data_IF_660990020368
#
_entry.id   IF_660990020368
#
_cell.length_a   1.000
_cell.length_b   1.000
_cell.length_c   1.000
_cell.angle_alpha   90.00
_cell.angle_beta   90.00
_cell.angle_gamma   90.00
#
_symmetry.space_group_name_H-M   'P 1'
#
loop_
_entity.id
_entity.type
_entity.pdbx_description
1 polymer ?
#
# COMPACT_ATOMS: atom_id res chain seq x y z
N UNK A 1 3.31 14.34 20.50
CA UNK A 1 2.67 13.64 21.08
C UNK A 1 3.00 11.86 21.94
N UNK A 2 2.96 11.73 23.44
CA UNK A 2 3.43 10.34 23.94
C UNK A 2 2.63 9.12 22.72
N UNK A 3 3.25 8.43 22.97
CA UNK A 3 2.83 7.13 22.16
C UNK A 3 1.56 6.27 22.73
N UNK A 4 1.51 6.45 24.26
CA UNK A 4 0.04 6.20 24.35
C UNK A 4 -1.19 6.98 24.06
N UNK A 5 -1.10 8.08 24.17
CA UNK A 5 -1.80 9.51 23.16
C UNK A 5 -1.99 9.05 21.99
N UNK A 6 -1.03 8.80 21.18
CA UNK A 6 -1.20 8.30 19.87
C UNK A 6 -2.14 7.19 19.77
N UNK A 7 -1.94 6.13 20.42
CA UNK A 7 -2.99 4.72 20.24
C UNK A 7 -3.96 5.07 20.81
N UNK A 8 -4.61 5.85 21.87
CA UNK A 8 -6.06 6.53 22.31
C UNK A 8 -6.17 7.06 21.06
N UNK A 9 -5.82 7.92 20.55
CA UNK A 9 -6.41 8.78 18.89
C UNK A 9 -6.71 8.21 18.06
N UNK A 10 -5.88 7.09 17.71
CA UNK A 10 -6.32 5.90 16.77
C UNK A 10 -7.15 5.41 17.01
N UNK A 11 -7.38 4.81 18.47
CA UNK A 11 -8.31 3.88 18.68
C UNK A 11 -10.09 5.20 18.73
N UNK A 12 -9.85 6.31 19.51
CA UNK A 12 -10.90 7.05 19.18
C UNK A 12 -11.35 7.58 17.45
N UNK A 13 -10.73 7.53 16.85
CA UNK A 13 -10.90 7.45 15.55
C UNK A 13 -11.44 6.12 14.84
N UNK A 14 -11.06 5.01 15.26
CA UNK A 14 -11.32 3.93 14.76
C UNK A 14 -13.35 3.84 15.51
N UNK A 15 -13.20 3.88 16.66
CA UNK A 15 -14.60 4.21 17.30
C UNK A 15 -15.44 4.87 16.53
N UNK A 16 -15.23 6.42 16.42
CA UNK A 16 -15.41 7.03 15.67
C UNK A 16 -15.99 6.38 14.51
N UNK A 17 -15.28 5.51 13.10
CA UNK A 17 -15.64 5.16 11.72
C UNK A 17 -16.61 4.18 12.45
N UNK A 18 -16.17 3.41 13.57
CA UNK A 18 -17.45 2.30 13.68
C UNK A 18 -18.79 3.05 13.79
N UNK A 19 -18.89 4.40 14.84
CA UNK A 19 -19.81 4.94 14.89
C UNK A 19 -20.65 4.94 13.75
N UNK A 20 -19.92 5.68 12.36
CA UNK A 20 -20.93 6.58 11.47
C UNK A 20 -20.80 5.25 10.09
N UNK A 21 -20.36 4.19 10.55
CA UNK A 21 -20.42 2.86 9.84
C UNK A 21 -21.38 2.39 10.27
N UNK A 22 -22.25 2.34 11.38
CA UNK A 22 -23.74 1.52 11.72
C UNK A 22 -24.68 2.37 11.32
N UNK A 23 -24.43 3.86 10.78
CA UNK A 23 -25.74 4.39 10.26
C UNK A 23 -26.24 3.37 8.81
N UNK A 24 -27.20 3.94 8.11
CA UNK A 24 -27.71 3.39 6.61
C UNK A 24 -26.55 3.40 5.51
N UNK A 25 -26.43 2.29 4.90
CA UNK A 25 -25.59 2.39 3.84
C UNK A 25 -26.04 3.58 2.59
N UNK A 26 -24.74 4.52 2.57
CA UNK A 26 -25.06 5.46 2.14
C UNK A 26 -23.68 6.28 1.73
N UNK A 27 -23.91 7.99 1.10
CA UNK A 27 -22.65 8.32 0.96
C UNK A 27 -21.81 8.86 2.06
N UNK A 28 -21.95 8.88 3.11
CA UNK A 28 -21.41 9.11 4.53
C UNK A 28 -20.63 8.00 5.13
N UNK A 29 -21.20 6.69 5.20
CA UNK A 29 -21.03 5.53 5.44
C UNK A 29 -19.66 4.99 4.50
N UNK A 30 -20.14 4.91 3.03
CA UNK A 30 -19.15 4.43 2.27
C UNK A 30 -18.18 5.12 1.69
N UNK A 31 -18.01 6.49 1.32
CA UNK A 31 -17.60 7.26 1.01
C UNK A 31 -16.73 8.26 2.15
N UNK A 32 -17.36 9.15 2.71
CA UNK A 32 -17.04 9.82 3.64
C UNK A 32 -16.20 9.27 4.55
N UNK A 33 -16.85 8.30 5.64
CA UNK A 33 -15.69 7.95 6.67
C UNK A 33 -14.72 7.22 6.40
N UNK A 34 -15.25 6.07 5.12
CA UNK A 34 -13.75 5.60 5.24
C UNK A 34 -12.65 6.49 4.74
N UNK A 35 -12.89 7.21 3.83
CA UNK A 35 -11.67 8.35 3.30
C UNK A 35 -11.31 9.45 4.65
N UNK A 36 -11.98 9.93 5.63
CA UNK A 36 -11.63 10.62 6.72
C UNK A 36 -10.61 9.64 7.54
N UNK A 37 -11.16 8.32 7.51
CA UNK A 37 -10.16 7.68 8.49
C UNK A 37 -8.90 7.45 7.99
N UNK A 38 -8.78 6.92 6.39
CA UNK A 38 -7.58 6.46 6.31
C UNK A 38 -6.59 7.97 5.73
N UNK A 39 -6.71 8.72 5.44
CA UNK A 39 -6.35 10.36 5.63
C UNK A 39 -6.14 10.64 6.92
N UNK A 40 -6.73 10.59 7.57
CA UNK A 40 -6.16 10.47 9.46
C UNK A 40 -4.95 9.63 9.87
N UNK A 41 -5.17 8.37 9.32
CA UNK A 41 -4.40 7.39 9.83
C UNK A 41 -2.91 7.88 9.12
N UNK A 42 -2.75 7.96 7.93
CA UNK A 42 -1.82 8.26 6.93
C UNK A 42 -0.99 9.61 7.61
N UNK A 43 -1.51 10.54 7.74
CA UNK A 43 -1.53 11.91 8.45
C UNK A 43 -0.24 11.36 9.68
N UNK A 44 -1.51 10.55 10.97
CA UNK A 44 -0.88 10.25 11.97
C UNK A 44 0.48 9.38 11.74
N UNK A 45 0.40 8.86 11.20
CA UNK A 45 1.78 7.86 10.71
C UNK A 45 2.89 8.42 9.92
N UNK A 46 2.30 9.23 9.10
CA UNK A 46 3.76 9.95 8.73
C UNK A 46 3.99 11.09 9.56
N UNK A 47 3.09 11.65 10.31
CA UNK A 47 4.19 12.55 11.42
C UNK A 47 4.35 12.37 12.96
N UNK A 48 4.29 10.81 12.75
CA UNK A 48 4.43 10.72 14.08
C UNK A 48 5.61 9.15 13.94
N UNK A 49 4.61 7.65 14.17
CA UNK A 49 6.20 6.87 13.90
C UNK A 49 6.96 7.00 12.36
N UNK A 50 6.43 7.26 11.90
CA UNK A 50 7.67 7.35 10.39
C UNK A 50 7.99 8.83 10.30
N UNK A 51 7.56 9.76 11.21
CA UNK A 51 8.36 11.07 10.89
C UNK A 51 9.76 11.57 10.82
N UNK A 52 10.89 10.34 11.13
CA UNK A 52 12.31 10.55 11.00
C UNK A 52 12.40 10.11 9.62
N UNK A 53 11.56 9.43 9.29
CA UNK A 53 11.64 8.45 7.34
C UNK A 53 10.82 9.80 6.61
N UNK A 54 10.17 9.97 6.99
CA UNK A 54 9.18 11.44 6.19
C UNK A 54 9.74 12.27 6.53
N UNK A 55 10.92 13.07 7.23
CA UNK A 55 11.64 14.29 7.52
C UNK A 55 12.89 13.78 6.16
N UNK A 56 13.47 12.52 6.36
CA UNK A 56 14.38 12.54 5.78
C UNK A 56 14.43 12.59 4.37
N UNK A 57 13.51 11.81 3.77
CA UNK A 57 12.53 12.21 2.35
C UNK A 57 12.86 13.02 1.65
N UNK A 58 12.25 14.31 2.63
CA UNK A 58 11.34 15.76 2.09
C UNK A 58 12.41 16.43 2.28
N UNK A 59 13.95 16.32 3.29
CA UNK A 59 14.69 16.87 3.06
C UNK A 59 15.73 17.07 2.13
N UNK A 60 15.82 15.74 1.51
CA UNK A 60 16.86 15.11 0.50
C UNK A 60 16.00 15.10 -0.35
N UNK A 61 14.64 15.28 -1.03
CA UNK A 61 14.08 14.68 -1.86
C UNK A 61 14.88 15.27 -3.40
N UNK A 62 14.79 16.78 -2.93
CA UNK A 62 15.83 17.76 -3.90
C UNK A 62 16.78 17.49 -4.25
N UNK A 63 17.40 17.27 -2.94
CA UNK A 63 18.74 17.41 -3.19
C UNK A 63 19.58 15.68 -3.49
N UNK A 64 18.78 14.72 -3.35
CA UNK A 64 19.39 13.26 -4.02
C UNK A 64 18.79 12.82 -4.92
N UNK A 65 18.98 12.79 -6.04
CA UNK A 65 18.53 11.78 -7.25
C UNK A 65 17.82 10.66 -6.67
N UNK A 66 18.89 10.28 -6.35
CA UNK A 66 18.20 8.72 -5.86
C UNK A 66 17.01 8.32 -5.29
N UNK A 67 17.16 9.10 -4.17
CA UNK A 67 15.70 9.62 -3.21
C UNK A 67 14.15 9.89 -4.49
N UNK A 68 14.84 10.94 -5.28
CA UNK A 68 13.54 11.50 -5.81
C UNK A 68 13.22 10.14 -6.61
N UNK A 69 14.14 10.11 -7.76
CA UNK A 69 14.08 8.67 -8.28
C UNK A 69 12.99 7.35 -7.82
N UNK A 70 13.78 6.85 -7.14
CA UNK A 70 13.12 6.10 -6.08
C UNK A 70 11.64 6.19 -5.90
N UNK A 71 11.53 7.84 -5.05
CA UNK A 71 10.03 7.79 -4.67
C UNK A 71 8.91 8.00 -5.95
N UNK A 72 9.06 8.83 -6.94
CA UNK A 72 8.31 8.93 -8.49
C UNK A 72 8.78 7.64 -8.72
N UNK A 73 9.41 6.77 -9.04
CA UNK A 73 9.01 5.60 -9.90
C UNK A 73 8.23 4.81 -9.00
N UNK A 74 8.80 4.18 -7.78
CA UNK A 74 8.16 3.40 -6.42
C UNK A 74 6.72 3.42 -6.45
N UNK A 75 6.13 4.96 -5.61
CA UNK A 75 4.87 4.85 -5.77
C UNK A 75 3.88 4.85 -6.62
N UNK A 76 4.25 5.15 -8.08
CA UNK A 76 3.14 4.69 -8.86
C UNK A 76 2.84 2.94 -9.62
N UNK A 77 4.01 2.57 -8.97
CA UNK A 77 4.58 1.58 -9.79
C UNK A 77 3.72 0.28 -8.85
N UNK A 78 4.09 0.77 -7.55
CA UNK A 78 3.46 -0.01 -6.40
C UNK A 78 2.20 0.15 -6.27
N UNK A 79 1.39 1.49 -6.42
CA UNK A 79 0.03 1.49 -6.38
C UNK A 79 -0.52 0.80 -7.65
N UNK A 80 0.13 0.62 -8.56
CA UNK A 80 -1.08 0.10 -9.84
C UNK A 80 -0.51 -1.33 -8.92
N UNK A 81 0.11 -1.85 -9.02
CA UNK A 81 0.58 -3.29 -8.50
C UNK A 81 -0.67 -3.76 -7.54
N UNK A 82 -0.54 -3.14 -6.31
CA UNK A 82 -1.49 -3.33 -5.01
C UNK A 82 -2.54 -3.19 -5.49
N UNK A 83 -3.06 -2.38 -6.25
CA UNK A 83 -4.79 -2.09 -7.21
C UNK A 83 -5.05 -3.39 -8.23
N UNK A 84 -3.48 -4.31 -8.68
CA UNK A 84 -4.33 -5.06 -9.67
C UNK A 84 -4.28 -6.19 -8.63
N UNK A 85 -3.62 -6.66 -7.22
CA UNK A 85 -3.77 -7.85 -6.43
C UNK A 85 -5.20 -7.44 -5.67
N UNK A 86 -5.79 -6.60 -5.80
CA UNK A 86 -6.94 -5.82 -5.13
C UNK A 86 -7.77 -6.35 -6.00
N UNK A 87 -7.91 -5.86 -7.05
CA UNK A 87 -9.04 -6.83 -8.05
C UNK A 87 -9.22 -8.28 -8.61
N UNK A 88 -8.18 -8.90 -8.44
CA UNK A 88 -8.10 -10.52 -8.62
C UNK A 88 -8.86 -10.82 -7.31
N UNK A 89 -8.67 -10.19 -6.03
CA UNK A 89 -9.13 -10.12 -4.36
C UNK A 89 -10.72 -10.20 -4.72
N UNK A 90 -11.26 -9.39 -5.02
CA UNK A 90 -12.37 -8.52 -5.62
C UNK A 90 -13.28 -9.65 -6.86
N UNK A 91 -12.92 -10.49 -7.72
CA UNK A 91 -13.16 -11.01 -8.88
C UNK A 91 -13.22 -12.32 -8.16
N UNK A 92 -12.40 -12.56 -7.32
CA UNK A 92 -12.03 -14.27 -7.49
C UNK A 92 -12.92 -14.62 -5.90
N UNK A 93 -12.72 -13.82 -5.05
CA UNK A 93 -13.51 -13.95 -3.77
C UNK A 93 -14.46 -13.36 -3.40
N UNK A 94 -14.91 -12.21 -3.99
CA UNK A 94 -16.32 -11.61 -3.19
C UNK A 94 -16.92 -11.69 -4.86
N UNK A 95 -16.68 -12.36 -6.14
CA UNK A 95 -17.24 -12.72 -7.13
C UNK A 95 -17.19 -11.01 -8.06
N UNK A 96 -16.96 -10.04 -7.42
CA UNK A 96 -17.30 -8.75 -7.99
C UNK A 96 -16.79 -8.96 -9.21
N UNK A 97 -18.38 -8.69 -10.19
CA UNK A 97 -17.85 -8.44 -11.89
C UNK A 97 -17.85 -6.68 -12.00
N UNK A 98 -16.80 -5.77 -12.37
CA UNK A 98 -16.87 -4.68 -12.84
C UNK A 98 -18.11 -4.69 -13.85
N UNK A 99 -18.85 -3.55 -14.04
CA UNK A 99 -19.72 -3.22 -15.28
C UNK A 99 -18.58 -2.37 -15.76
N UNK A 100 -17.95 -2.39 -17.05
CA UNK A 100 -17.44 -1.32 -17.77
C UNK A 100 -17.33 -2.21 -19.19
N UNK A 101 -17.72 -1.27 -19.84
CA UNK A 101 -17.65 -1.47 -21.53
C UNK A 101 -16.70 -1.14 -22.64
N UNK A 102 -15.78 0.23 -21.81
CA UNK A 102 -15.07 0.87 -22.31
C UNK A 102 -14.05 1.66 -21.32
N UNK A 103 -12.39 1.85 -21.82
CA UNK A 103 -11.40 2.62 -21.04
C UNK A 103 -12.17 3.34 -20.10
N UNK A 104 -13.08 3.22 -18.93
CA UNK A 104 -13.61 4.45 -18.01
C UNK A 104 -12.47 4.45 -16.65
N UNK A 105 -13.01 5.51 -16.04
CA UNK A 105 -12.83 5.58 -14.77
C UNK A 105 -14.07 6.41 -13.82
N UNK A 106 -14.09 4.95 -12.89
CA UNK A 106 -15.65 5.22 -12.13
C UNK A 106 -15.26 5.35 -10.89
N UNK A 107 -15.79 5.79 -9.88
CA UNK A 107 -16.08 5.80 -8.46
C UNK A 107 -16.97 4.63 -8.17
N UNK A 108 -16.40 3.22 -7.69
CA UNK A 108 -17.58 2.45 -7.45
C UNK A 108 -17.25 1.94 -5.55
N UNK A 109 -18.12 1.73 -5.72
CA UNK A 109 -18.48 1.22 -3.81
C UNK A 109 -19.40 -0.01 -3.52
N UNK A 110 -18.27 -0.87 -3.49
CA UNK A 110 -18.79 -2.32 -2.75
C UNK A 110 -19.64 -1.94 -1.52
N UNK A 111 -20.93 -2.62 -1.97
CA UNK A 111 -22.49 -2.98 -0.66
C UNK A 111 -22.00 -3.81 0.14
N UNK A 112 -20.82 -3.77 1.17
CA UNK A 112 -20.78 -4.62 2.11
C UNK A 112 -21.60 -4.31 3.33
N UNK A 113 -22.40 -5.11 3.99
CA UNK A 113 -23.17 -4.94 5.02
C UNK A 113 -22.33 -4.46 6.18
N UNK A 114 -22.86 -3.07 6.49
CA UNK A 114 -22.79 -2.61 7.74
C UNK A 114 -22.69 -3.02 9.22
N UNK A 115 -22.72 -4.14 8.93
CA UNK A 115 -22.89 -4.85 10.40
C UNK A 115 -21.65 -6.28 10.37
N UNK A 116 -21.34 -6.80 11.35
CA UNK A 116 -20.61 -7.80 11.50
C UNK A 116 -19.12 -7.52 11.09
N UNK A 117 -18.58 -8.34 10.22
CA UNK A 117 -17.56 -7.82 10.45
C UNK A 117 -16.98 -7.12 8.51
N UNK A 118 -18.37 -6.89 7.94
CA UNK A 118 -18.50 -6.33 6.87
C UNK A 118 -18.33 -4.74 6.80
N UNK A 119 -18.18 -4.35 7.93
CA UNK A 119 -17.57 -2.54 8.23
C UNK A 119 -16.64 -2.26 7.99
N UNK A 120 -15.52 -3.77 8.39
CA UNK A 120 -14.11 -3.39 7.71
C UNK A 120 -13.99 -3.66 6.86
N UNK A 121 -14.46 -4.51 5.79
CA UNK A 121 -14.45 -4.58 4.24
C UNK A 121 -14.97 -3.05 3.61
N UNK A 122 -16.36 -2.36 4.42
CA UNK A 122 -16.33 -1.16 4.20
C UNK A 122 -15.16 -0.29 4.56
N UNK A 123 -14.52 -0.57 5.07
CA UNK A 123 -13.52 0.58 5.63
C UNK A 123 -11.88 0.38 4.54
N UNK A 124 -11.87 -1.11 4.40
CA UNK A 124 -10.99 -1.28 3.63
C UNK A 124 -10.69 -1.58 2.14
N UNK A 125 -12.05 -1.68 1.14
CA UNK A 125 -12.27 -1.67 0.50
C UNK A 125 -13.28 -0.10 -0.60
N UNK A 126 -13.50 0.77 0.43
CA UNK A 126 -14.16 1.88 -0.33
C UNK A 126 -14.22 2.82 0.64
N UNK A 127 -14.37 4.28 -0.68
CA UNK A 127 -14.41 3.96 -1.79
C UNK A 127 -13.54 2.82 -3.06
N UNK A 128 -13.49 3.18 -3.93
CA UNK A 128 -12.48 2.53 -4.75
C UNK A 128 -12.53 3.02 -6.24
N UNK A 129 -11.40 3.70 -6.37
CA UNK A 129 -11.06 4.74 -7.97
C UNK A 129 -11.04 3.10 -8.72
N UNK A 130 -12.11 2.81 -9.68
CA UNK A 130 -11.91 1.90 -10.84
C UNK A 130 -11.14 2.09 -12.11
N UNK A 131 -10.33 1.88 -12.15
CA UNK A 131 -10.14 2.27 -13.87
C UNK A 131 -10.19 1.03 -14.82
N UNK A 132 -10.76 1.02 -16.00
CA UNK A 132 -10.77 -0.13 -16.55
C UNK A 132 -9.71 0.11 -17.68
N UNK A 133 -8.26 -0.99 -17.68
CA UNK A 133 -6.91 -0.79 -18.65
C UNK A 133 -7.90 -1.94 -20.07
N UNK A 134 -8.41 -1.46 -21.02
CA UNK A 134 -8.65 -2.78 -21.82
C UNK A 134 -8.08 -4.02 -22.44
N UNK A 135 -7.83 -4.94 -22.54
CA UNK A 135 -9.50 -5.63 -22.60
C UNK A 135 -9.49 -6.63 -21.38
N UNK A 136 -8.91 -6.39 -20.71
CA UNK A 136 -8.73 -7.50 -19.40
C UNK A 136 -8.51 -7.09 -18.27
N UNK A 137 -7.97 -5.63 -18.02
CA UNK A 137 -7.94 -5.42 -16.56
C UNK A 137 -8.74 -4.36 -15.87
N UNK A 138 -8.79 -4.24 -14.23
CA UNK A 138 -9.18 -3.25 -14.32
C UNK A 138 -8.43 -2.80 -12.56
N UNK A 139 -7.95 -1.54 -12.56
CA UNK A 139 -7.41 -1.17 -11.32
C UNK A 139 -8.18 -1.01 -10.41
N UNK A 140 -8.19 -1.24 -9.28
CA UNK A 140 -9.39 -0.66 -8.03
C UNK A 140 -7.93 -0.44 -7.09
N UNK A 141 -8.81 1.05 -6.64
CA UNK A 141 -7.73 2.04 -5.87
C UNK A 141 -8.45 2.47 -4.74
N UNK A 142 -8.26 2.23 -3.66
CA UNK A 142 -8.74 2.54 -2.39
C UNK A 142 -7.66 3.20 -1.49
N UNK A 143 -8.51 4.08 -0.40
CA UNK A 143 -7.70 4.74 0.53
C UNK A 143 -6.70 3.95 0.97
N UNK A 144 -7.20 2.82 1.36
CA UNK A 144 -6.14 1.74 1.74
C UNK A 144 -4.97 1.55 1.08
N UNK A 145 -4.98 0.84 -0.36
CA UNK A 145 -4.47 0.91 -0.92
C UNK A 145 -3.01 2.26 -1.31
N UNK A 146 -3.85 3.68 -1.24
CA UNK A 146 -2.79 4.48 -1.30
C UNK A 146 -2.22 4.74 0.01
N UNK A 147 -2.82 4.40 1.09
CA UNK A 147 -1.80 4.64 2.66
C UNK A 147 -0.67 3.60 2.36
N UNK A 148 -1.31 2.25 2.20
CA UNK A 148 0.27 1.27 2.13
C UNK A 148 0.99 1.81 1.04
N UNK A 149 1.05 2.11 -0.47
CA UNK A 149 1.79 2.70 -1.27
C UNK A 149 2.78 3.62 -1.03
N UNK A 150 1.88 4.69 0.02
CA UNK A 150 3.09 5.62 0.44
C UNK A 150 3.57 5.71 1.74
N UNK A 151 3.28 4.62 2.27
CA UNK A 151 4.02 4.53 3.70
C UNK A 151 5.09 3.60 3.30
N UNK A 152 4.94 2.43 2.17
CA UNK A 152 6.21 1.63 2.20
C UNK A 152 7.36 2.85 0.86
N UNK A 153 6.47 3.23 -0.62
CA UNK A 153 7.36 4.27 -1.01
C UNK A 153 8.23 4.92 0.08
N UNK A 154 8.04 5.83 0.98
CA UNK A 154 8.72 6.25 1.75
C UNK A 154 9.90 5.80 2.36
N UNK A 155 9.49 4.80 3.10
CA UNK A 155 10.56 3.70 3.40
C UNK A 155 11.01 3.13 2.73
N UNK A 156 11.04 2.61 1.68
CA UNK A 156 12.08 2.31 0.55
C UNK A 156 12.83 3.41 0.11
N UNK A 157 12.45 4.42 -0.15
CA UNK A 157 13.39 5.87 -0.47
C UNK A 157 14.01 6.12 0.22
N UNK A 158 13.57 6.38 1.79
CA UNK A 158 14.81 6.64 2.65
C UNK A 158 15.66 5.43 2.86
N UNK A 159 15.59 3.72 2.43
CA UNK A 159 16.69 3.09 3.06
C UNK A 159 17.52 3.29 2.03
N UNK A 160 17.16 3.17 0.75
CA UNK A 160 17.76 3.47 -0.74
C UNK A 160 18.95 4.75 -0.86
N UNK A 161 18.53 5.77 0.08
CA UNK A 161 19.05 7.21 0.25
C UNK A 161 20.53 6.47 1.09
N UNK A 162 19.66 6.15 2.17
CA UNK A 162 20.66 5.22 3.52
C UNK A 162 22.15 4.17 2.64
N UNK A 163 21.48 3.21 1.85
CA UNK A 163 22.14 2.48 0.88
C UNK A 163 23.20 3.47 0.13
N UNK A 164 22.95 4.27 0.09
CA UNK A 164 23.83 5.40 -1.29
C UNK A 164 25.07 6.17 -0.91
N UNK A 165 24.71 6.20 0.74
CA UNK A 165 25.38 6.89 1.85
C UNK A 165 26.90 5.60 2.14
N UNK A 166 26.46 3.98 1.88
CA UNK A 166 27.46 3.21 2.44
C UNK A 166 28.27 3.03 0.87
N UNK A 167 27.22 3.16 0.00
CA UNK A 167 27.92 2.62 -1.55
C UNK A 167 28.30 3.66 -2.22
N UNK A 168 30.15 4.11 -2.33
CA UNK A 168 30.35 5.21 -3.25
C UNK A 168 29.94 4.84 -4.93
N UNK A 169 29.31 3.39 -5.08
CA UNK A 169 29.33 3.98 -7.06
C UNK A 169 27.95 3.97 -7.34
N UNK A 170 28.08 5.13 -8.09
CA UNK A 170 26.59 5.45 -8.20
C UNK A 170 26.55 4.41 -9.56
N UNK A 171 27.32 3.83 -10.21
CA UNK A 171 26.44 2.67 -11.43
C UNK A 171 25.67 1.65 -10.44
N UNK A 172 25.84 1.60 -9.52
CA UNK A 172 24.63 0.47 -8.78
C UNK A 172 23.25 1.33 -8.47
N UNK A 173 22.78 2.49 -8.79
CA UNK A 173 22.39 2.99 -8.82
C UNK A 173 20.83 2.36 -9.05
N UNK A 174 21.04 1.78 -10.36
CA UNK A 174 20.44 1.24 -11.22
C UNK A 174 19.47 -0.52 -10.32
N UNK A 175 20.41 -0.93 -10.69
CA UNK A 175 20.59 -2.34 -9.80
C UNK A 175 19.93 -2.37 -8.31
N UNK A 176 20.14 -1.49 -7.60
CA UNK A 176 19.67 -1.21 -5.61
C UNK A 176 18.19 -0.38 -6.52
N UNK A 177 18.19 0.22 -7.27
CA UNK A 177 16.69 0.33 -7.34
C UNK A 177 15.65 -0.23 -8.30
N UNK A 178 16.59 -1.15 -9.08
CA UNK A 178 15.27 -2.66 -9.40
C UNK A 178 15.17 -3.86 -8.40
N UNK A 179 16.32 -3.87 -7.66
CA UNK A 179 15.98 -5.15 -6.94
C UNK A 179 15.18 -4.48 -5.72
N UNK A 180 15.33 -2.89 -5.23
CA UNK A 180 13.93 -2.59 -4.52
C UNK A 180 12.91 -2.38 -5.31
N UNK A 181 12.55 -2.38 -6.29
CA UNK A 181 11.23 -2.37 -7.08
C UNK A 181 10.79 -3.82 -7.21
N UNK A 182 11.92 -4.56 -7.64
CA UNK A 182 11.16 -5.90 -7.55
C UNK A 182 11.09 -6.74 -6.34
N UNK A 183 11.79 -6.41 -5.37
CA UNK A 183 11.33 -6.84 -3.95
C UNK A 183 10.21 -6.31 -3.13
N UNK A 184 10.11 -4.96 -3.61
CA UNK A 184 9.10 -4.16 -3.58
C UNK A 184 7.79 -4.71 -3.67
N UNK A 185 7.77 -5.23 -4.86
CA UNK A 185 6.17 -5.52 -5.82
C UNK A 185 6.14 -7.21 -5.48
N UNK A 186 7.29 -8.12 -4.66
CA UNK A 186 6.84 -9.19 -5.03
C UNK A 186 6.19 -9.13 -2.73
N UNK A 187 6.37 -8.46 -2.40
CA UNK A 187 5.82 -8.08 -0.88
C UNK A 187 4.03 -7.59 -1.49
N UNK A 188 3.80 -7.67 -2.51
CA UNK A 188 2.38 -7.56 -2.59
C UNK A 188 1.43 -8.44 -3.93
N UNK A 189 2.89 -9.24 -4.35
CA UNK A 189 2.19 -10.47 -5.36
C UNK A 189 3.60 -11.48 -4.91
N UNK A 190 3.40 -12.65 -4.62
CA UNK A 190 4.33 -13.60 -4.07
C UNK A 190 4.80 -13.66 -5.67
N UNK A 191 6.01 -14.39 -5.90
CA UNK A 191 6.50 -14.56 -7.11
C UNK A 191 6.23 -15.80 -7.71
N UNK A 192 5.38 -16.77 -7.36
CA UNK A 192 4.42 -17.49 -7.76
C UNK A 192 3.42 -16.92 -8.64
N UNK A 193 2.80 -15.84 -7.73
CA UNK A 193 1.57 -15.20 -8.57
C UNK A 193 1.99 -14.35 -9.48
N UNK A 194 3.14 -13.94 -9.73
CA UNK A 194 3.96 -12.77 -11.09
C UNK A 194 3.87 -14.05 -11.75
N UNK A 195 4.26 -15.45 -11.82
CA UNK A 195 4.75 -16.28 -13.18
C UNK A 195 3.51 -16.83 -13.22
N UNK A 196 2.38 -16.87 -12.27
CA UNK A 196 0.93 -17.65 -12.96
C UNK A 196 0.06 -15.93 -13.68
N UNK A 197 0.64 -15.17 -13.57
CA UNK A 197 -0.05 -13.45 -13.88
C UNK A 197 0.93 -13.65 -15.36
N UNK A 198 2.31 -13.72 -15.70
CA UNK A 198 2.58 -13.96 -17.03
C UNK A 198 3.20 -15.50 -17.45
N UNK A 199 3.07 -16.32 -17.02
CA UNK A 199 2.70 -17.50 -17.89
C UNK A 199 1.28 -18.39 -17.88
N UNK A 200 1.49 -18.88 -19.25
CA UNK A 200 -0.06 -19.63 -19.61
C UNK A 200 -0.30 -20.89 -18.54
N UNK A 201 0.87 -20.96 -17.54
CA UNK A 201 0.28 -22.50 -16.90
C UNK A 201 -0.33 -22.01 -15.59
N UNK A 202 -0.91 -20.55 -15.45
CA UNK A 202 -2.10 -19.68 -13.86
C UNK A 202 -2.57 -20.78 -13.89
N UNK A 203 -3.04 -21.83 -14.31
CA UNK A 203 -4.34 -22.49 -14.19
C UNK A 203 -3.85 -23.49 -12.92
N UNK A 204 -2.53 -23.55 -12.21
CA UNK A 204 -2.22 -24.94 -11.93
C UNK A 204 -1.02 -24.38 -10.83
N UNK A 205 -1.08 -23.09 -10.89
CA UNK A 205 -0.30 -22.36 -9.77
C UNK A 205 -1.98 -21.59 -9.04
N UNK A 206 -2.68 -21.31 -9.37
CA UNK A 206 -3.84 -20.60 -8.86
C UNK A 206 -4.92 -21.25 -8.04
N UNK A 207 -4.57 -23.40 -8.29
CA UNK A 207 -5.63 -24.15 -7.37
C UNK A 207 -4.79 -24.22 -6.07
N UNK A 208 -3.03 -23.78 -6.00
CA UNK A 208 -2.26 -23.87 -4.75
C UNK A 208 -3.09 -22.54 -3.79
N UNK A 209 -3.53 -21.46 -3.85
CA UNK A 209 -3.61 -20.51 -2.73
C UNK A 209 -5.06 -19.69 -3.19
N UNK A 210 -5.29 -20.37 -1.55
CA UNK A 210 -7.02 -20.75 -1.41
C UNK A 210 -7.08 -18.81 -1.12
N UNK A 211 -8.43 -18.17 -1.39
CA UNK A 211 -8.51 -16.77 -1.56
C UNK A 211 -8.59 -16.14 -0.27
N UNK A 212 -8.66 -16.93 1.08
CA UNK A 212 -8.15 -16.32 2.35
C UNK A 212 -7.00 -16.42 2.33
N UNK A 213 -5.57 -17.15 1.60
CA UNK A 213 -3.99 -16.50 1.83
C UNK A 213 -3.95 -15.76 1.21
N UNK A 214 -4.79 -15.67 -0.17
CA UNK A 214 -4.40 -14.05 -0.81
C UNK A 214 -4.78 -13.00 0.32
N UNK A 215 -6.25 -12.76 1.16
CA UNK A 215 -6.71 -12.07 2.10
C UNK A 215 -5.74 -11.76 2.81
N UNK A 216 -5.31 -12.71 3.56
CA UNK A 216 -4.07 -12.60 4.48
C UNK A 216 -2.69 -11.86 4.14
N UNK A 217 -2.54 -12.70 2.90
CA UNK A 217 -1.47 -11.28 2.36
C UNK A 217 -1.51 -10.34 1.95
N UNK A 218 -2.23 -9.94 1.39
CA UNK A 218 -3.15 -8.76 1.08
C UNK A 218 -2.81 -7.24 2.24
N UNK A 219 -3.39 -8.03 3.18
CA UNK A 219 -3.30 -7.23 4.59
C UNK A 219 -2.68 -6.99 5.15
N UNK A 220 -1.84 -8.31 5.74
CA UNK A 220 -0.85 -8.89 6.66
C UNK A 220 0.75 -8.29 6.42
N UNK A 221 1.21 -8.37 5.10
CA UNK A 221 2.33 -8.79 4.42
C UNK A 221 2.83 -7.17 4.79
N UNK A 222 1.74 -6.15 4.18
CA UNK A 222 2.32 -4.78 3.69
C UNK A 222 2.72 -4.61 5.03
N UNK A 223 2.21 -4.33 6.03
CA UNK A 223 2.57 -4.14 7.14
C UNK A 223 3.91 -4.49 7.82
N UNK A 224 3.76 -5.84 7.47
CA UNK A 224 4.94 -6.12 8.17
C UNK A 224 6.05 -5.86 7.24
N UNK A 225 5.65 -5.63 5.99
CA UNK A 225 6.59 -4.92 5.29
C UNK A 225 7.26 -3.43 5.87
N UNK A 226 5.92 -3.04 6.20
CA UNK A 226 6.30 -1.15 6.73
C UNK A 226 7.22 -1.40 8.24
N UNK A 227 6.87 -2.45 8.81
CA UNK A 227 7.62 -2.82 10.07
C UNK A 227 8.93 -3.08 10.10
N UNK A 228 9.68 -3.95 8.84
CA UNK A 228 10.92 -4.51 8.88
C UNK A 228 11.62 -3.32 8.15
N UNK A 229 11.13 -2.47 6.89
CA UNK A 229 11.53 -1.38 6.56
C UNK A 229 11.92 -0.73 7.68
N UNK A 230 11.04 0.08 7.79
CA UNK A 230 11.30 0.98 8.92
C UNK A 230 12.26 1.13 10.13
N UNK A 231 12.26 -0.51 11.01
CA UNK A 231 13.42 -0.98 11.48
C UNK A 231 14.48 -0.78 10.73
N UNK A 232 15.16 -1.40 10.23
CA UNK A 232 15.81 -1.20 8.77
C UNK A 232 16.79 0.02 8.76
N UNK A 233 15.50 1.60 7.98
CA UNK A 233 15.99 2.86 8.53
C UNK A 233 16.43 3.20 9.37
N UNK A 234 16.08 2.55 11.05
CA UNK A 234 16.34 3.18 12.41
C UNK A 234 17.80 2.50 12.63
N UNK A 235 18.01 1.35 12.58
CA UNK A 235 19.70 0.76 12.31
C UNK A 235 20.44 1.24 11.20
N UNK A 236 19.95 1.62 10.43
CA UNK A 236 21.12 2.58 9.77
C UNK A 236 21.69 4.13 9.64
N UNK A 237 20.42 4.74 10.10
CA UNK A 237 20.86 6.02 11.37
C UNK A 237 21.77 5.86 12.28
N UNK A 238 22.17 4.45 13.23
CA UNK A 238 23.10 4.32 14.24
C UNK A 238 24.16 3.69 13.91
N UNK A 239 24.41 3.29 12.37
CA UNK A 239 25.71 2.96 11.71
C UNK A 239 26.39 4.89 11.70
N UNK A 240 27.23 4.92 12.27
CA UNK A 240 28.46 6.14 12.09
C UNK A 240 29.09 5.24 10.47
N UNK A 241 29.13 6.10 9.81
CA UNK A 241 29.58 6.33 8.72
C UNK A 241 31.36 6.96 8.84
N UNK A 242 32.31 5.44 8.68
CA UNK A 242 33.53 5.98 9.54
C UNK A 242 34.28 6.54 7.59
N UNK A 243 33.90 7.86 7.04
CA UNK A 243 34.64 8.19 6.17
C UNK A 243 35.23 8.30 6.06
N UNK A 244 36.62 7.90 5.98
CA UNK A 244 37.88 7.77 5.58
C UNK A 244 37.85 8.86 3.66
#
# INVERSE_FOLDING_TARGET
>A
MGRKKLVIFIMALFFLFLYFSLFPPGLFSNIIAPVIFWVMILFITLFYPLNTVFTYVMTNFKKRKEISISTLMYFPFHLLIFSLALEKLLTLFFNYSPTFYYGEVNLAFSPFVTSGLGFLFNLLFNPSIEVLLPPYYFLSITPFAIFIALSITFLVSANIGKIFEFIRSKRLIAGVITLGLVGGTTCCLSLPTIIAFYTPLSFLAYNVISGEILTIVYFALPLIVIFSLYDLFKRSLKVKCDCK
#
